data_IF_644577226029
#
_entry.id   IF_644577226029
#
_cell.length_a   1.000
_cell.length_b   1.000
_cell.length_c   1.000
_cell.angle_alpha   90.00
_cell.angle_beta   90.00
_cell.angle_gamma   90.00
#
_symmetry.space_group_name_H-M   'P 1'
#
loop_
_entity.id
_entity.type
_entity.pdbx_description
1 polymer ?
#
# COMPACT_ATOMS: atom_id res chain seq x y z
N UNK A 1 -33.77 -14.61 -19.79
CA UNK A 1 -32.91 -14.31 -20.89
C UNK A 1 -32.53 -13.08 -19.37
N UNK A 2 -31.18 -13.33 -18.82
CA UNK A 2 -31.34 -12.19 -18.29
C UNK A 2 -30.17 -11.12 -18.38
N UNK A 3 -30.38 -10.01 -19.17
CA UNK A 3 -29.43 -8.98 -19.37
C UNK A 3 -28.41 -8.48 -18.38
N UNK A 4 -27.30 -9.12 -18.47
CA UNK A 4 -25.76 -8.71 -18.06
C UNK A 4 -25.53 -7.12 -18.26
N UNK A 5 -26.16 -6.31 -17.67
CA UNK A 5 -25.79 -4.83 -18.05
C UNK A 5 -24.23 -4.47 -17.75
N UNK A 6 -23.48 -4.89 -18.77
CA UNK A 6 -22.18 -4.40 -18.30
C UNK A 6 -21.89 -2.76 -18.57
N UNK A 7 -21.93 -2.29 -16.73
CA UNK A 7 -21.32 -0.78 -16.54
C UNK A 7 -20.15 -0.89 -16.53
N UNK A 8 -19.78 -0.45 -17.50
CA UNK A 8 -18.45 0.85 -18.44
C UNK A 8 -18.03 1.66 -17.34
N UNK A 9 -17.57 1.45 -16.26
CA UNK A 9 -16.64 2.91 -15.60
C UNK A 9 -16.07 3.45 -16.24
N UNK A 10 -16.55 4.38 -17.02
CA UNK A 10 -15.47 5.27 -18.07
C UNK A 10 -14.89 6.29 -16.91
N UNK A 11 -13.78 5.92 -16.14
CA UNK A 11 -12.90 7.09 -15.70
C UNK A 11 -12.80 8.32 -16.66
N UNK A 12 -13.00 9.42 -16.17
CA UNK A 12 -12.89 10.81 -17.30
C UNK A 12 -11.25 11.21 -16.43
N UNK A 13 -10.22 10.78 -17.24
CA UNK A 13 -9.22 10.97 -17.25
C UNK A 13 -8.82 12.48 -17.45
N UNK A 14 -9.48 13.14 -16.26
CA UNK A 14 -9.24 14.80 -16.53
C UNK A 14 -7.80 15.45 -15.99
N UNK A 15 -7.91 15.66 -17.46
CA UNK A 15 -6.28 16.78 -17.59
C UNK A 15 -6.37 17.58 -16.97
N UNK A 16 -5.39 17.43 -15.94
CA UNK A 16 -5.32 18.83 -14.77
C UNK A 16 -3.87 19.53 -15.44
N UNK A 17 -3.98 20.37 -16.75
CA UNK A 17 -2.65 20.61 -17.43
C UNK A 17 -2.53 22.58 -16.31
N UNK A 18 -2.59 22.37 -15.42
CA UNK A 18 -2.04 23.84 -14.85
C UNK A 18 -1.90 24.17 -13.67
N UNK A 19 -1.24 22.86 -12.85
CA UNK A 19 -0.31 23.21 -11.96
C UNK A 19 0.66 22.18 -11.88
N UNK A 20 1.68 22.87 -12.84
CA UNK A 20 3.03 22.24 -12.29
C UNK A 20 3.80 21.93 -11.74
N UNK A 21 3.17 21.27 -10.41
CA UNK A 21 3.95 20.79 -9.62
C UNK A 21 3.88 19.07 -9.87
N UNK A 22 5.16 18.54 -10.21
CA UNK A 22 6.30 17.29 -10.88
C UNK A 22 5.19 16.68 -10.05
N UNK A 23 4.09 16.05 -10.34
CA UNK A 23 3.73 14.70 -9.78
C UNK A 23 4.24 13.53 -10.61
N UNK A 24 5.25 12.91 -9.80
CA UNK A 24 5.81 11.85 -9.80
C UNK A 24 5.00 10.34 -9.75
N UNK A 25 4.44 9.75 -10.55
CA UNK A 25 4.33 8.79 -10.57
C UNK A 25 4.55 7.61 -10.76
N UNK A 26 4.63 6.34 -10.01
CA UNK A 26 5.62 5.11 -10.03
C UNK A 26 5.27 3.92 -9.73
N UNK A 27 5.25 2.56 -10.08
CA UNK A 27 4.54 1.30 -9.93
C UNK A 27 5.79 0.50 -9.50
N UNK A 28 5.26 -1.07 -8.73
CA UNK A 28 6.36 -1.85 -8.52
C UNK A 28 5.58 -3.06 -8.62
N UNK A 29 5.83 -4.08 -9.43
CA UNK A 29 5.72 -5.59 -8.79
C UNK A 29 6.76 -6.49 -8.61
N UNK A 30 6.43 -7.30 -7.79
CA UNK A 30 7.34 -8.40 -6.86
C UNK A 30 6.79 -9.77 -6.64
N UNK A 31 7.87 -11.01 -6.95
CA UNK A 31 7.38 -12.47 -6.78
C UNK A 31 8.54 -12.67 -5.49
N UNK A 32 8.00 -13.03 -4.50
CA UNK A 32 8.79 -13.28 -3.07
C UNK A 32 8.77 -15.18 -2.83
N UNK A 33 9.96 -15.32 -2.62
CA UNK A 33 9.50 -17.37 -1.97
C UNK A 33 8.52 -17.53 -1.38
N UNK A 34 8.31 -15.86 0.12
CA UNK A 34 7.71 -16.31 1.24
C UNK A 34 7.59 -14.34 1.33
N UNK A 35 6.56 -14.24 1.76
CA UNK A 35 5.75 -12.86 2.16
C UNK A 35 5.82 -12.74 3.93
N UNK A 36 6.73 -12.16 4.39
CA UNK A 36 7.18 -11.82 5.58
C UNK A 36 7.01 -10.25 6.00
N UNK A 37 5.70 -10.22 6.87
CA UNK A 37 5.68 -9.23 7.25
C UNK A 37 5.97 -8.90 9.08
N UNK A 38 6.82 -8.44 9.83
CA UNK A 38 7.15 -7.75 10.73
C UNK A 38 7.47 -9.65 11.81
N UNK A 39 8.38 -10.13 10.53
CA UNK A 39 8.83 -11.74 11.32
C UNK A 39 8.21 -12.75 11.14
N UNK A 40 6.60 -12.67 10.41
CA UNK A 40 5.58 -13.52 10.37
C UNK A 40 4.94 -13.82 9.16
N UNK A 41 5.13 -15.12 8.34
CA UNK A 41 4.95 -15.33 7.32
C UNK A 41 3.13 -14.79 6.73
N UNK A 42 2.84 -13.79 5.65
CA UNK A 42 1.59 -13.94 5.20
C UNK A 42 1.14 -14.70 4.15
N UNK A 43 2.08 -15.67 3.61
CA UNK A 43 1.53 -16.64 2.38
C UNK A 43 2.09 -17.99 2.45
N UNK A 44 1.67 -18.07 4.79
CA UNK A 44 1.85 -19.92 5.25
C UNK A 44 3.02 -20.17 4.29
N UNK A 45 4.62 -20.01 4.49
CA UNK A 45 5.23 -19.79 3.60
C UNK A 45 5.47 -20.09 2.31
N UNK A 46 4.52 -19.36 1.38
CA UNK A 46 4.74 -20.12 0.01
C UNK A 46 4.85 -19.16 -0.51
N UNK A 47 5.18 -19.11 -2.06
CA UNK A 47 5.34 -17.72 -3.24
C UNK A 47 4.52 -16.57 -2.83
N UNK A 48 4.72 -15.25 -2.83
CA UNK A 48 3.70 -14.41 -2.75
C UNK A 48 3.90 -13.44 -4.36
N UNK A 49 2.76 -12.81 -4.95
CA UNK A 49 3.09 -11.92 -5.63
C UNK A 49 2.52 -10.69 -5.43
N UNK A 50 3.31 -8.98 -5.18
CA UNK A 50 2.63 -8.13 -4.49
C UNK A 50 2.81 -6.97 -5.84
N UNK A 51 2.36 -5.78 -5.49
CA UNK A 51 2.67 -4.91 -6.64
C UNK A 51 1.86 -3.61 -6.13
N UNK A 52 1.82 -2.42 -6.76
CA UNK A 52 1.48 -1.11 -5.86
C UNK A 52 1.95 0.14 -6.87
N UNK A 53 1.25 1.07 -6.77
CA UNK A 53 0.96 2.50 -7.33
C UNK A 53 1.70 3.52 -6.32
N UNK A 54 2.42 4.74 -6.81
CA UNK A 54 2.24 5.81 -5.99
C UNK A 54 2.44 7.16 -6.52
N UNK A 55 1.84 7.83 -6.10
CA UNK A 55 1.88 9.42 -6.71
C UNK A 55 2.54 10.30 -5.50
N UNK A 56 3.50 10.35 -5.91
CA UNK A 56 4.03 12.29 -4.74
C UNK A 56 4.30 13.22 -5.68
N UNK A 57 4.38 14.04 -4.92
CA UNK A 57 4.68 15.24 -5.37
C UNK A 57 6.30 15.94 -4.62
N UNK A 58 6.22 16.87 -5.75
CA UNK A 58 8.15 17.63 -5.14
C UNK A 58 8.02 18.36 -3.34
N UNK A 59 6.60 18.58 -3.20
CA UNK A 59 6.47 19.39 -2.11
C UNK A 59 6.51 18.21 -0.84
N UNK A 60 6.67 16.75 -1.27
CA UNK A 60 6.82 15.77 0.10
C UNK A 60 5.56 14.89 0.07
N UNK A 61 4.14 15.68 -0.55
CA UNK A 61 3.13 14.39 -0.25
C UNK A 61 2.99 13.35 -1.30
N UNK A 62 2.33 12.51 -0.47
CA UNK A 62 2.40 11.25 -1.38
C UNK A 62 1.28 10.17 -0.74
N UNK A 63 0.72 9.97 -1.68
CA UNK A 63 -0.29 8.50 -1.80
C UNK A 63 0.12 7.94 -2.36
N UNK A 64 -0.32 6.38 -1.51
CA UNK A 64 -0.20 5.03 -2.54
C UNK A 64 -1.40 3.62 -2.23
N UNK A 65 -1.05 3.06 -3.39
CA UNK A 65 -2.12 1.43 -2.88
C UNK A 65 -0.85 0.67 -3.15
N UNK A 66 -0.68 -0.52 -2.59
CA UNK A 66 -0.28 -1.81 -2.50
C UNK A 66 -0.73 -2.73 -2.64
N UNK A 67 -1.10 -4.43 -2.75
CA UNK A 67 -1.98 -5.36 -2.44
C UNK A 67 -0.63 -6.40 -2.24
N UNK A 68 -0.73 -7.64 -2.21
CA UNK A 68 -0.29 -8.52 -2.26
C UNK A 68 -0.77 -9.93 -2.19
N UNK A 69 -0.95 -11.02 -2.83
CA UNK A 69 -1.60 -12.24 -2.22
C UNK A 69 -0.94 -12.96 -1.14
N UNK A 70 -2.12 -13.12 -0.31
CA UNK A 70 -1.63 -13.83 1.32
C UNK A 70 -2.42 -15.00 1.48
N UNK A 71 -2.14 -15.54 2.50
CA UNK A 71 -2.49 -17.35 3.06
C UNK A 71 -2.97 -17.30 4.66
N UNK A 72 -3.67 -16.66 4.89
CA UNK A 72 -4.00 -16.86 6.45
C UNK A 72 -5.76 -16.64 6.80
N UNK A 73 -6.15 -16.88 7.93
CA UNK A 73 -7.19 -17.17 8.74
C UNK A 73 -7.21 -18.88 9.25
N UNK A 74 -9.08 -18.53 9.47
CA UNK A 74 -9.46 -20.09 9.77
C UNK A 74 -10.29 -20.60 9.05
N UNK A 75 -10.00 -21.55 8.55
CA UNK A 75 -10.66 -22.06 7.20
C UNK A 75 -11.81 -23.51 8.21
N UNK A 76 -12.20 -22.95 9.18
CA UNK A 76 -13.53 -23.45 10.00
C UNK A 76 -14.53 -22.89 10.17
N UNK A 77 -14.11 -21.32 10.05
CA UNK A 77 -15.21 -20.00 10.34
C UNK A 77 -15.41 -19.28 9.19
N UNK A 78 -14.35 -20.55 7.81
CA UNK A 78 -14.44 -19.35 6.17
C UNK A 78 -14.27 -18.42 6.80
N UNK A 79 -13.35 -17.58 7.67
CA UNK A 79 -12.59 -16.32 7.37
C UNK A 79 -11.08 -16.74 6.57
N UNK A 80 -11.57 -17.09 5.27
CA UNK A 80 -9.92 -17.08 4.76
C UNK A 80 -9.98 -15.86 3.84
N UNK A 81 -8.33 -15.12 3.68
CA UNK A 81 -8.10 -13.84 2.84
C UNK A 81 -6.82 -14.87 1.99
N UNK A 82 -7.38 -14.19 0.97
CA UNK A 82 -6.33 -14.27 0.08
C UNK A 82 -5.38 -13.48 -0.65
N UNK A 83 -6.06 -11.80 -0.25
CA UNK A 83 -5.69 -10.85 -0.64
C UNK A 83 -5.45 -9.98 -0.06
N UNK A 84 -4.39 -9.16 0.54
CA UNK A 84 -4.04 -8.06 1.03
C UNK A 84 -4.39 -6.62 0.21
N UNK A 85 -5.02 -5.81 0.30
CA UNK A 85 -4.50 -4.16 0.00
C UNK A 85 -5.19 -3.60 0.96
N UNK A 86 -3.97 -2.70 0.61
CA UNK A 86 -3.08 -1.40 1.44
C UNK A 86 -3.35 0.04 0.67
N UNK A 87 -4.15 1.19 1.66
CA UNK A 87 -4.17 2.14 1.04
C UNK A 87 -3.72 3.32 1.74
N UNK A 88 -2.34 4.29 1.98
CA UNK A 88 -1.41 4.87 2.66
C UNK A 88 -1.30 6.40 1.55
N UNK A 89 -1.09 7.48 2.98
CA UNK A 89 -0.86 8.36 2.51
C UNK A 89 0.06 9.17 4.10
N UNK A 90 0.98 10.29 2.86
CA UNK A 90 1.94 10.55 3.92
C UNK A 90 2.61 11.71 3.18
N UNK A 91 3.24 12.38 4.80
CA UNK A 91 4.33 13.27 3.85
C UNK A 91 5.32 13.47 4.41
N UNK A 92 6.88 13.63 3.64
CA UNK A 92 8.03 12.95 3.58
C UNK A 92 9.06 14.36 3.33
N UNK A 93 9.54 14.48 3.93
CA UNK A 93 10.54 15.85 3.51
C UNK A 93 12.27 15.93 4.30
N UNK A 94 12.97 16.35 3.95
CA UNK A 94 14.11 16.68 4.41
C UNK A 94 14.21 17.97 5.87
N UNK A 95 14.73 17.27 7.06
CA UNK A 95 14.65 18.53 8.50
C UNK A 95 16.10 19.13 8.41
N UNK A 96 17.23 18.13 7.75
CA UNK A 96 18.82 18.32 8.09
C UNK A 96 19.34 17.84 7.12
N UNK A 97 20.33 18.22 6.66
CA UNK A 97 21.80 17.15 5.81
C UNK A 97 21.76 15.66 6.38
N UNK A 98 21.11 15.02 5.71
CA UNK A 98 20.85 13.39 5.49
C UNK A 98 20.58 12.91 6.69
N UNK A 99 19.30 13.75 7.32
CA UNK A 99 17.82 13.70 7.87
C UNK A 99 16.72 13.85 7.19
N UNK A 100 15.87 12.73 6.77
CA UNK A 100 14.29 12.84 6.42
C UNK A 100 13.72 12.52 7.66
N UNK A 101 12.43 12.97 7.66
CA UNK A 101 10.94 12.94 8.70
C UNK A 101 10.24 12.28 7.38
N UNK A 102 9.54 11.49 7.59
CA UNK A 102 8.47 11.03 6.92
C UNK A 102 7.17 10.33 8.37
N UNK A 103 5.84 11.08 8.05
CA UNK A 103 4.84 10.87 8.75
C UNK A 103 3.89 10.28 7.67
N UNK A 104 2.81 9.25 8.19
CA UNK A 104 2.05 8.70 7.30
C UNK A 104 0.62 7.54 8.35
N UNK A 105 -0.39 7.70 7.11
CA UNK A 105 -1.23 6.55 7.62
C UNK A 105 -1.44 5.43 6.45
N UNK A 106 -1.65 4.45 7.19
CA UNK A 106 -1.78 3.44 6.67
C UNK A 106 -3.18 2.82 6.74
N UNK A 107 -3.85 2.06 6.05
CA UNK A 107 -5.34 1.00 5.78
C UNK A 107 -4.64 -0.47 5.12
N UNK A 108 -4.96 -1.40 6.04
CA UNK A 108 -4.94 -2.62 5.53
C UNK A 108 -6.27 -3.03 5.61
N UNK A 109 -5.94 -3.88 4.71
CA UNK A 109 -8.03 -4.58 4.16
C UNK A 109 -7.58 -5.67 3.51
N UNK A 110 -8.37 -6.85 4.09
CA UNK A 110 -8.00 -8.05 3.89
C UNK A 110 -9.25 -8.84 3.28
N UNK A 111 -10.28 -8.76 2.30
CA UNK A 111 -11.55 -8.90 1.80
C UNK A 111 -11.09 -10.55 1.60
N UNK A 112 -12.88 -10.47 2.45
CA UNK A 112 -13.22 -12.45 2.96
C UNK A 112 -12.87 -12.93 4.78
N UNK A 113 -11.94 -11.42 5.01
CA UNK A 113 -11.50 -11.68 6.50
C UNK A 113 -11.30 -10.38 7.16
N UNK A 114 -12.71 -9.38 6.68
CA UNK A 114 -12.86 -8.30 7.55
C UNK A 114 -12.45 -7.67 8.77
N UNK A 115 -12.37 -8.30 9.50
CA UNK A 115 -11.55 -8.33 11.00
C UNK A 115 -10.59 -8.18 11.43
N UNK A 116 -9.51 -8.31 10.15
CA UNK A 116 -8.27 -8.26 10.23
C UNK A 116 -7.76 -7.06 9.95
N UNK A 117 -9.06 -5.86 9.28
CA UNK A 117 -8.48 -4.94 8.81
C UNK A 117 -8.15 -3.87 10.36
N UNK A 118 -7.25 -3.15 10.17
CA UNK A 118 -6.60 -2.39 10.92
C UNK A 118 -5.82 -0.95 9.94
N UNK A 119 -5.89 -0.56 11.03
CA UNK A 119 -5.14 1.06 10.13
C UNK A 119 -3.95 1.39 11.04
N UNK A 120 -3.00 2.03 10.42
CA UNK A 120 -1.75 2.41 11.38
C UNK A 120 -1.46 3.73 10.86
N UNK A 121 -0.98 4.80 12.09
CA UNK A 121 -0.30 5.87 11.85
C UNK A 121 1.18 5.52 12.38
N UNK A 122 1.94 6.34 11.26
CA UNK A 122 3.21 6.35 11.67
C UNK A 122 4.10 7.61 11.54
N UNK A 123 5.30 7.46 12.35
CA UNK A 123 6.37 8.16 11.91
C UNK A 123 7.81 8.17 11.91
N UNK A 124 8.48 8.18 10.98
CA UNK A 124 9.87 7.69 10.63
C UNK A 124 10.92 8.60 10.64
N UNK A 125 12.44 8.06 10.85
CA UNK A 125 13.11 9.05 10.36
C UNK A 125 14.19 8.23 9.74
N UNK A 126 14.76 8.50 8.61
CA UNK A 126 16.27 8.17 7.58
C UNK A 126 17.32 9.17 7.98
N UNK A 127 18.51 8.67 8.87
CA UNK A 127 19.55 9.02 9.49
C UNK A 127 20.96 8.77 9.00
N UNK A 128 21.43 9.20 8.21
CA UNK A 128 22.66 8.79 7.03
C UNK A 128 22.34 7.33 6.59
N UNK A 129 21.33 7.25 5.96
CA UNK A 129 20.70 5.50 5.58
C UNK A 129 20.52 4.68 6.56
N UNK A 130 20.20 5.01 7.65
CA UNK A 130 19.64 4.11 8.75
C UNK A 130 18.17 4.71 9.14
N UNK A 131 17.05 3.85 8.73
CA UNK A 131 15.61 4.33 9.29
C UNK A 131 15.35 3.52 10.19
N UNK A 132 14.43 4.64 10.85
CA UNK A 132 13.80 4.27 12.14
C UNK A 132 12.74 4.38 11.58
N UNK A 133 11.44 3.45 12.75
CA UNK A 133 9.96 3.81 12.15
C UNK A 133 9.30 3.61 13.94
N UNK A 134 8.62 4.35 14.05
CA UNK A 134 7.53 4.07 15.06
C UNK A 134 6.04 4.04 14.89
N UNK A 135 5.41 3.28 15.09
CA UNK A 135 3.91 2.55 14.39
C UNK A 135 3.00 3.03 15.63
#
# INVERSE_FOLDING_TARGET
MKNLQTFVIALPLLIVSSLASAVSVSGNIALTSDYIWRGWTQSAGGPAVSGGFDLSTDSGFYIGTWGSSVQFGDAATSDLTELELDVYLGYSTDIADNISLDVGYITYTYPGATDANFDEAYIGFDIYGLSLIHI
#
